data_IF_866441729423
#
_entry.id   IF_866441729423
#
_cell.length_a   1.000
_cell.length_b   1.000
_cell.length_c   1.000
_cell.angle_alpha   90.00
_cell.angle_beta   90.00
_cell.angle_gamma   90.00
#
_symmetry.space_group_name_H-M   'P 1'
#
loop_
_entity.id
_entity.type
_entity.pdbx_description
1 polymer ?
#
# COMPACT_ATOMS: atom_id res chain seq x y z
N UNK A 1 18.76 17.40 -22.89
CA UNK A 1 18.63 18.57 -21.55
C UNK A 1 17.51 18.57 -21.07
N UNK A 2 17.03 18.54 -19.85
CA UNK A 2 15.48 19.38 -19.09
C UNK A 2 16.47 19.91 -18.10
N UNK A 3 15.73 21.23 -18.53
CA UNK A 3 15.97 22.37 -17.51
C UNK A 3 14.74 23.20 -17.27
N UNK A 4 14.02 23.20 -15.83
CA UNK A 4 13.01 23.60 -15.38
C UNK A 4 12.17 23.30 -16.09
N UNK A 5 12.10 21.81 -15.93
CA UNK A 5 10.93 20.93 -16.36
C UNK A 5 10.05 20.62 -15.32
N UNK A 6 8.74 20.50 -15.52
CA UNK A 6 8.00 19.52 -14.62
C UNK A 6 7.73 18.58 -14.67
N UNK A 7 6.86 17.67 -13.74
CA UNK A 7 7.09 16.14 -14.00
C UNK A 7 6.21 15.93 -14.79
N UNK A 8 5.10 16.59 -15.30
CA UNK A 8 4.11 16.35 -16.21
C UNK A 8 4.54 16.19 -17.90
N UNK A 9 5.42 17.42 -17.88
CA UNK A 9 6.37 17.67 -19.40
C UNK A 9 7.60 16.30 -19.52
N UNK A 10 7.92 15.89 -18.33
CA UNK A 10 8.89 14.66 -18.21
C UNK A 10 8.37 13.61 -18.51
N UNK A 11 7.13 13.30 -18.27
CA UNK A 11 6.85 12.27 -18.73
C UNK A 11 6.50 12.32 -19.86
N UNK A 12 5.42 13.37 -20.54
CA UNK A 12 5.20 13.31 -21.77
C UNK A 12 6.23 13.33 -22.95
N UNK A 13 7.46 14.05 -22.41
CA UNK A 13 8.82 13.32 -23.35
C UNK A 13 9.01 12.38 -23.32
N UNK A 14 9.03 11.25 -22.16
CA UNK A 14 9.29 9.91 -22.14
C UNK A 14 8.03 9.20 -22.86
N UNK A 15 6.14 9.61 -22.72
CA UNK A 15 6.04 9.30 -23.79
C UNK A 15 5.89 9.03 -25.06
N UNK A 16 6.82 10.40 -25.88
CA UNK A 16 6.82 10.79 -26.60
C UNK A 16 7.94 10.03 -27.73
N UNK A 17 9.05 10.10 -27.07
CA UNK A 17 10.21 9.03 -27.24
C UNK A 17 10.04 7.83 -27.31
N UNK A 18 8.92 7.07 -26.25
CA UNK A 18 8.60 5.66 -25.93
C UNK A 18 7.73 5.17 -27.36
N UNK A 19 6.75 5.81 -27.83
CA UNK A 19 6.32 5.94 -29.51
C UNK A 19 7.32 5.77 -30.72
N UNK A 20 8.35 6.84 -30.22
CA UNK A 20 9.12 7.14 -31.57
C UNK A 20 9.98 5.71 -32.01
N UNK A 21 10.18 5.30 -30.56
CA UNK A 21 11.64 4.23 -30.05
C UNK A 21 11.13 2.97 -30.54
N UNK A 22 9.57 2.96 -30.50
CA UNK A 22 9.07 1.71 -30.70
C UNK A 22 8.35 1.43 -32.30
N UNK A 23 9.60 0.59 -33.02
CA UNK A 23 9.40 0.52 -33.97
C UNK A 23 8.63 -0.91 -34.74
N UNK A 24 8.66 -1.54 -33.56
CA UNK A 24 8.27 -2.88 -33.99
C UNK A 24 6.55 -2.83 -33.95
N UNK A 25 5.67 -1.90 -33.48
CA UNK A 25 4.01 -2.19 -33.08
C UNK A 25 4.30 -1.21 -34.60
N UNK A 26 2.59 -2.03 -35.40
CA UNK A 26 2.52 -1.12 -36.31
C UNK A 26 1.29 0.13 -36.39
N UNK A 27 0.23 -0.23 -35.14
CA UNK A 27 -0.53 0.29 -34.89
C UNK A 27 -0.20 1.61 -34.13
N UNK A 28 -0.42 2.81 -34.61
CA UNK A 28 -0.02 4.04 -33.78
C UNK A 28 -1.08 4.17 -32.21
N UNK A 29 -1.59 3.59 -32.37
CA UNK A 29 -2.93 4.02 -31.13
C UNK A 29 -1.91 3.01 -29.82
N UNK A 30 -1.17 1.63 -30.49
CA UNK A 30 -0.75 0.72 -29.04
C UNK A 30 1.18 1.20 -29.29
N UNK A 31 1.54 2.08 -30.47
CA UNK A 31 2.97 2.40 -29.74
C UNK A 31 3.25 3.18 -28.23
N UNK A 32 4.31 2.61 -27.81
CA UNK A 32 5.19 3.25 -26.79
C UNK A 32 4.67 2.81 -25.52
N UNK A 33 4.85 3.57 -24.55
CA UNK A 33 4.36 3.18 -23.16
C UNK A 33 3.52 3.94 -22.63
N UNK A 34 2.25 3.53 -21.92
CA UNK A 34 1.52 4.38 -21.16
C UNK A 34 1.97 4.71 -19.69
N UNK A 35 1.99 5.76 -19.70
CA UNK A 35 2.16 6.63 -18.39
C UNK A 35 0.93 7.13 -17.66
N UNK A 36 0.79 6.92 -16.04
CA UNK A 36 -0.61 7.51 -15.73
C UNK A 36 0.72 8.01 -14.03
N UNK A 37 -0.08 9.10 -13.97
CA UNK A 37 0.29 10.87 -13.02
C UNK A 37 -0.65 10.04 -11.96
N UNK A 38 -0.89 9.27 -10.75
CA UNK A 38 -1.70 9.13 -9.92
C UNK A 38 -1.33 9.67 -8.42
N UNK A 39 -1.51 10.77 -8.47
CA UNK A 39 -1.03 11.67 -6.99
C UNK A 39 -2.05 11.65 -6.13
N UNK A 40 -3.16 11.18 -6.25
CA UNK A 40 -4.92 10.89 -5.45
C UNK A 40 -4.41 10.85 -3.95
N UNK A 41 -3.30 9.68 -3.44
CA UNK A 41 -3.44 9.36 -2.40
C UNK A 41 -1.90 9.96 -1.37
N UNK A 42 -2.04 11.21 -1.99
CA UNK A 42 -1.15 11.82 -1.08
C UNK A 42 -1.97 13.35 -0.68
N UNK A 43 -1.13 13.99 0.58
CA UNK A 43 -1.70 15.26 1.12
C UNK A 43 -1.61 15.99 -0.13
N UNK A 44 -2.84 16.92 -0.40
CA UNK A 44 -2.89 18.07 -1.33
C UNK A 44 -1.67 18.97 -1.66
N UNK A 45 -1.03 19.37 -0.45
CA UNK A 45 0.22 20.01 -0.44
C UNK A 45 1.06 19.76 -1.13
N UNK A 46 1.58 17.99 -1.00
CA UNK A 46 2.45 17.23 -1.18
C UNK A 46 2.28 16.95 -3.11
N UNK A 47 1.27 16.61 -3.01
CA UNK A 47 0.75 16.94 -4.91
C UNK A 47 0.83 17.69 -5.67
N UNK A 48 0.33 19.06 -4.66
CA UNK A 48 0.55 20.18 -5.71
C UNK A 48 2.09 20.29 -5.97
N UNK A 49 2.83 20.11 -5.16
CA UNK A 49 4.44 20.39 -4.38
C UNK A 49 5.17 19.21 -5.88
N UNK A 50 4.66 18.32 -5.87
CA UNK A 50 5.47 17.29 -7.10
C UNK A 50 4.67 17.99 -8.75
N UNK A 51 3.56 18.00 -8.30
CA UNK A 51 3.40 18.85 -10.03
C UNK A 51 3.58 20.14 -10.37
N UNK A 52 4.02 20.78 -9.59
CA UNK A 52 4.91 22.13 -9.96
C UNK A 52 6.06 22.47 -9.43
N UNK A 53 6.83 21.87 -8.75
CA UNK A 53 8.23 22.14 -8.97
C UNK A 53 8.98 21.54 -9.53
N UNK A 54 9.73 22.55 -10.36
CA UNK A 54 11.02 22.33 -11.38
C UNK A 54 11.91 21.47 -11.18
N UNK A 55 12.27 20.34 -11.91
CA UNK A 55 14.13 19.78 -11.91
C UNK A 55 14.99 20.18 -13.34
N UNK A 56 15.88 19.76 -13.09
CA UNK A 56 16.59 20.24 -14.52
C UNK A 56 17.64 18.58 -14.42
N UNK A 57 17.85 17.90 -15.24
CA UNK A 57 18.05 16.70 -15.52
C UNK A 57 19.40 16.90 -16.87
N UNK A 58 20.72 16.77 -17.09
CA UNK A 58 21.70 17.25 -17.91
C UNK A 58 21.75 15.47 -18.31
N UNK A 59 21.59 14.66 -19.44
CA UNK A 59 21.55 13.45 -19.82
C UNK A 59 22.16 13.14 -20.84
N UNK A 60 23.19 12.24 -21.01
CA UNK A 60 23.24 11.80 -22.59
C UNK A 60 23.41 10.28 -22.41
N UNK A 61 23.32 10.00 -23.48
CA UNK A 61 22.98 8.11 -23.77
C UNK A 61 22.48 7.70 -22.74
N UNK A 62 21.78 7.66 -22.02
CA UNK A 62 21.28 6.72 -20.69
C UNK A 62 19.62 5.87 -21.39
N UNK A 63 19.63 5.06 -20.91
CA UNK A 63 18.53 4.53 -21.17
C UNK A 63 17.14 4.37 -21.12
N UNK A 64 16.13 5.23 -21.43
CA UNK A 64 15.09 5.02 -21.14
C UNK A 64 14.70 4.82 -19.49
N UNK A 65 14.49 3.57 -19.12
CA UNK A 65 14.25 3.04 -17.98
C UNK A 65 15.33 4.47 -16.99
N UNK A 66 16.39 4.27 -17.30
CA UNK A 66 17.47 5.16 -16.21
C UNK A 66 17.09 6.30 -16.01
N UNK A 67 16.56 6.76 -17.49
CA UNK A 67 16.16 8.45 -17.11
C UNK A 67 14.59 8.44 -16.43
N UNK A 68 13.65 7.98 -16.56
CA UNK A 68 12.43 7.75 -15.74
C UNK A 68 12.61 7.48 -14.15
N UNK A 69 13.78 6.66 -13.80
CA UNK A 69 14.22 6.42 -12.28
C UNK A 69 14.75 7.80 -11.91
N UNK A 70 15.71 8.29 -12.87
CA UNK A 70 15.98 10.03 -12.16
C UNK A 70 14.98 10.98 -11.59
N UNK A 71 13.99 10.98 -12.86
CA UNK A 71 13.05 11.78 -12.76
C UNK A 71 12.12 11.63 -11.76
N UNK A 72 11.62 10.03 -11.08
CA UNK A 72 11.10 9.91 -10.23
C UNK A 72 11.69 9.73 -8.69
N UNK A 73 13.48 9.91 -8.70
CA UNK A 73 14.40 10.29 -7.69
C UNK A 73 13.96 12.03 -7.55
N UNK A 74 13.88 12.82 -8.22
CA UNK A 74 14.30 13.97 -8.45
C UNK A 74 12.52 14.58 -8.13
N UNK A 75 11.74 14.61 -8.07
CA UNK A 75 10.65 14.27 -8.01
C UNK A 75 9.48 13.63 -6.53
N UNK A 76 10.67 12.88 -5.75
CA UNK A 76 10.27 12.09 -4.56
C UNK A 76 9.24 11.07 -5.44
N UNK A 77 8.90 10.69 -6.40
CA UNK A 77 8.07 9.49 -6.79
C UNK A 77 8.18 8.32 -7.18
N UNK A 78 7.25 7.22 -7.24
CA UNK A 78 7.48 6.01 -7.64
C UNK A 78 7.01 5.74 -8.10
N UNK A 79 7.63 4.45 -9.42
CA UNK A 79 6.79 3.95 -10.72
C UNK A 79 6.42 2.64 -10.17
N UNK A 80 4.77 2.23 -10.80
CA UNK A 80 4.43 0.90 -10.51
C UNK A 80 4.25 0.51 -12.00
N UNK A 81 4.94 -0.67 -12.45
CA UNK A 81 4.26 -1.48 -13.90
C UNK A 81 3.08 -1.85 -13.59
N UNK A 82 2.39 -1.69 -14.41
CA UNK A 82 0.89 -2.24 -14.61
C UNK A 82 0.50 -2.88 -15.40
N UNK A 83 0.20 -3.99 -16.01
CA UNK A 83 0.01 -4.54 -17.10
C UNK A 83 -0.20 -3.63 -18.36
N UNK A 84 -1.40 -2.75 -18.00
CA UNK A 84 -0.89 -1.54 -19.44
C UNK A 84 -0.50 -0.27 -19.11
N UNK A 85 0.21 0.10 -17.91
CA UNK A 85 0.24 1.22 -18.01
C UNK A 85 1.63 1.15 -16.82
N UNK A 86 2.41 1.89 -17.19
CA UNK A 86 3.50 2.41 -15.62
C UNK A 86 2.86 3.95 -14.88
N UNK A 87 2.73 3.68 -13.80
CA UNK A 87 1.55 3.95 -12.57
C UNK A 87 2.78 4.58 -11.89
N UNK A 88 2.74 6.04 -11.77
CA UNK A 88 3.66 7.33 -11.23
C UNK A 88 2.85 7.37 -9.87
N UNK A 89 3.69 7.40 -8.82
CA UNK A 89 2.65 7.67 -7.16
C UNK A 89 3.52 8.51 -6.71
N UNK A 90 3.28 9.12 -5.53
CA UNK A 90 4.07 9.84 -4.79
C UNK A 90 5.29 9.22 -3.86
N UNK A 91 6.35 9.25 -3.34
CA UNK A 91 7.35 8.07 -2.74
C UNK A 91 6.54 8.01 -1.56
N UNK A 92 6.59 6.79 -0.79
CA UNK A 92 5.50 6.43 0.06
C UNK A 92 4.16 6.82 0.75
N UNK A 93 3.04 6.67 -0.51
CA UNK A 93 2.03 6.81 -0.78
C UNK A 93 1.46 5.31 -0.34
N UNK A 94 0.95 5.34 0.59
CA UNK A 94 0.51 3.82 0.97
C UNK A 94 -0.29 3.23 -0.16
N UNK A 95 -0.36 1.96 -0.51
CA UNK A 95 -0.60 1.44 -1.74
C UNK A 95 -1.84 0.77 -0.95
N UNK A 96 -3.00 1.39 -1.33
CA UNK A 96 -4.52 1.03 -1.02
C UNK A 96 -4.95 -0.41 -2.01
N UNK A 97 -3.46 -1.13 -2.36
CA UNK A 97 -3.81 -2.45 -2.86
C UNK A 97 -4.20 -2.88 -1.56
N UNK A 98 -4.87 -3.86 -1.69
CA UNK A 98 -5.25 -4.79 -0.40
C UNK A 98 -4.36 -6.68 -0.98
N UNK A 99 -3.58 -6.63 -0.36
CA UNK A 99 -2.81 -7.87 -0.82
C UNK A 99 -3.24 -8.91 0.31
N UNK A 100 -3.36 -10.12 -0.28
CA UNK A 100 -3.97 -11.38 0.63
C UNK A 100 -2.64 -12.03 0.94
N UNK A 101 -2.09 -12.88 2.12
CA UNK A 101 -1.11 -13.39 2.61
C UNK A 101 -2.05 -14.01 3.66
N UNK A 102 -1.01 -15.65 3.56
CA UNK A 102 -1.49 -16.52 4.72
C UNK A 102 -0.03 -17.01 5.41
N UNK A 103 -0.33 -16.86 6.79
CA UNK A 103 0.58 -17.52 7.62
C UNK A 103 0.18 -18.67 8.04
N UNK A 104 0.75 -19.38 8.67
CA UNK A 104 1.23 -20.92 9.57
C UNK A 104 1.29 -20.08 10.96
N UNK A 105 0.28 -20.25 11.97
CA UNK A 105 0.54 -20.04 12.96
C UNK A 105 0.57 -21.13 14.19
N UNK A 106 1.00 -20.98 15.27
CA UNK A 106 0.59 -21.89 16.37
C UNK A 106 -0.61 -22.06 16.56
N UNK A 107 -1.28 -23.30 17.09
CA UNK A 107 -2.99 -23.47 17.73
C UNK A 107 -3.27 -22.13 18.85
N UNK A 108 -2.43 -22.07 19.49
CA UNK A 108 -2.71 -20.79 20.45
C UNK A 108 -2.50 -18.92 20.03
N UNK A 109 -2.46 -19.20 19.09
CA UNK A 109 -2.49 -17.83 18.52
C UNK A 109 -2.97 -17.08 18.80
N UNK A 110 -4.77 -17.23 19.32
CA UNK A 110 -5.69 -16.36 20.12
C UNK A 110 -6.07 -16.42 21.55
N UNK A 111 -4.40 -17.12 22.38
CA UNK A 111 -4.87 -17.82 23.50
C UNK A 111 -5.06 -16.56 24.17
N UNK A 112 -6.13 -16.98 25.35
CA UNK A 112 -6.19 -15.99 26.58
C UNK A 112 -5.28 -14.95 27.09
N UNK A 113 -3.98 -15.65 27.18
CA UNK A 113 -3.38 -15.22 28.16
C UNK A 113 -2.34 -14.03 27.77
N UNK A 114 -2.73 -13.87 26.25
CA UNK A 114 -2.19 -12.48 25.16
C UNK A 114 -3.03 -11.10 25.51
N UNK A 115 -4.44 -11.51 26.37
CA UNK A 115 -5.45 -10.58 26.86
C UNK A 115 -5.20 -9.68 27.50
N UNK A 116 -3.65 -9.21 27.95
CA UNK A 116 -3.33 -8.25 29.23
C UNK A 116 -4.05 -8.25 30.40
N UNK A 117 -4.00 -8.43 31.56
CA UNK A 117 -4.22 -8.44 32.84
C UNK A 117 -5.32 -7.32 33.36
N UNK A 118 -6.60 -7.39 32.90
CA UNK A 118 -7.90 -6.74 32.65
C UNK A 118 -9.17 -7.35 33.10
N UNK A 119 -9.45 -8.53 33.66
CA UNK A 119 -10.08 -9.53 34.22
C UNK A 119 -9.78 -10.02 35.41
N UNK A 120 -10.55 -9.79 36.29
CA UNK A 120 -9.88 -9.94 37.73
C UNK A 120 -10.37 -11.11 38.26
N UNK A 121 -9.35 -12.01 38.95
CA UNK A 121 -9.34 -13.43 39.43
C UNK A 121 -9.75 -13.13 40.89
N UNK A 122 -11.04 -12.81 40.64
CA UNK A 122 -11.46 -13.26 42.12
C UNK A 122 -12.83 -12.50 42.22
N UNK A 123 -13.96 -13.58 41.15
CA UNK A 123 -15.11 -14.05 41.21
C UNK A 123 -15.46 -14.93 41.74
N UNK A 124 -15.83 -14.72 42.62
CA UNK A 124 -16.44 -15.46 44.23
C UNK A 124 -17.55 -16.87 42.91
N UNK A 125 -17.25 -17.80 42.75
CA UNK A 125 -18.13 -18.53 42.21
C UNK A 125 -19.87 -18.86 42.79
N UNK A 126 -19.86 -18.38 43.80
CA UNK A 126 -20.68 -18.72 44.91
C UNK A 126 -22.17 -17.47 44.88
N UNK A 127 -21.15 -16.10 44.42
CA UNK A 127 -22.44 -14.72 44.23
C UNK A 127 -23.16 -14.86 43.69
N UNK A 128 -24.04 -14.91 44.64
CA UNK A 128 -25.81 -15.91 43.93
C UNK A 128 -26.45 -13.94 43.59
N UNK A 129 -27.14 -14.15 42.67
CA UNK A 129 -28.17 -13.67 42.31
C UNK A 129 -28.43 -11.71 42.18
N UNK A 130 -27.75 -10.87 41.51
CA UNK A 130 -27.85 -9.60 41.17
C UNK A 130 -27.02 -9.12 40.06
N UNK A 131 -26.52 -10.17 38.73
CA UNK A 131 -25.63 -9.60 37.64
C UNK A 131 -26.52 -9.53 36.76
N UNK A 132 -26.10 -8.35 36.44
CA UNK A 132 -26.90 -7.72 35.03
C UNK A 132 -26.51 -8.52 33.98
N UNK A 133 -26.51 -8.66 33.11
CA UNK A 133 -27.12 -9.63 32.17
C UNK A 133 -25.17 -9.73 31.67
N UNK A 134 -24.48 -11.69 31.62
CA UNK A 134 -22.48 -11.80 31.39
C UNK A 134 -22.94 -11.56 30.18
N UNK A 135 -22.20 -10.22 29.64
CA UNK A 135 -21.93 -9.78 28.23
C UNK A 135 -21.63 -10.96 27.56
N UNK A 136 -22.01 -11.59 26.09
CA UNK A 136 -20.94 -12.28 25.50
C UNK A 136 -19.70 -12.03 25.39
N UNK A 137 -19.22 -12.26 25.92
CA UNK A 137 -17.81 -12.41 25.75
C UNK A 137 -17.47 -12.35 25.15
N UNK A 138 -16.51 -11.64 23.89
CA UNK A 138 -16.89 -10.50 22.74
C UNK A 138 -15.74 -11.81 22.62
N UNK A 139 -15.80 -12.89 21.79
CA UNK A 139 -14.31 -13.75 21.28
C UNK A 139 -13.66 -13.02 20.24
N UNK A 140 -12.18 -12.81 20.95
CA UNK A 140 -11.32 -11.89 19.96
C UNK A 140 -11.04 -12.45 18.98
N UNK A 141 -10.99 -11.22 18.40
CA UNK A 141 -10.82 -11.50 16.51
C UNK A 141 -9.27 -11.73 16.53
N UNK A 142 -8.98 -12.70 15.87
CA UNK A 142 -7.45 -11.74 14.71
C UNK A 142 -7.26 -10.73 14.49
N UNK A 143 -8.23 -10.01 13.90
CA UNK A 143 -7.93 -8.45 13.47
C UNK A 143 -8.07 -7.48 14.93
N UNK A 144 -8.67 -7.72 15.76
CA UNK A 144 -8.72 -6.83 16.83
C UNK A 144 -7.17 -6.86 18.02
N UNK A 145 -6.82 -8.94 17.77
CA UNK A 145 -5.50 -9.17 18.16
C UNK A 145 -4.37 -8.47 17.65
N UNK A 146 -4.05 -8.44 16.05
CA UNK A 146 -3.22 -7.67 15.32
C UNK A 146 -3.50 -5.82 15.57
N UNK A 147 -4.63 -5.86 15.71
CA UNK A 147 -4.85 -4.16 16.38
C UNK A 147 -3.82 -3.77 17.21
N UNK A 148 -4.26 -4.58 18.08
CA UNK A 148 -3.84 -4.63 19.58
C UNK A 148 -1.73 -4.20 19.90
N UNK A 149 -1.62 -4.89 18.51
CA UNK A 149 0.17 -5.41 17.91
C UNK A 149 0.52 -4.10 17.31
N UNK A 150 -0.62 -3.44 17.21
CA UNK A 150 -0.11 -2.15 16.30
C UNK A 150 -0.21 -1.94 14.92
N UNK A 151 -0.97 -3.47 13.99
CA UNK A 151 -0.89 -3.64 12.69
C UNK A 151 -2.62 -2.84 12.51
N UNK A 152 -2.17 -1.55 11.58
CA UNK A 152 -3.11 -1.01 11.04
C UNK A 152 -3.90 -1.59 10.14
N UNK A 153 -5.35 -1.22 10.04
CA UNK A 153 -6.44 -2.08 9.24
C UNK A 153 -6.98 -1.22 7.85
N UNK A 154 -6.43 -0.35 6.97
CA UNK A 154 -7.62 0.28 5.96
C UNK A 154 -8.70 -0.29 5.65
N UNK A 155 -9.55 0.97 5.31
CA UNK A 155 -10.84 0.33 4.97
C UNK A 155 -10.80 -1.15 3.59
N UNK A 156 -11.61 -2.04 4.01
CA UNK A 156 -11.17 -3.24 3.28
C UNK A 156 -10.24 -4.55 3.75
N UNK A 157 -9.52 -3.79 4.52
CA UNK A 157 -8.34 -4.82 5.13
C UNK A 157 -9.31 -6.01 6.19
N UNK A 158 -8.57 -7.06 6.62
CA UNK A 158 -9.20 -7.63 6.98
C UNK A 158 -7.84 -8.96 7.60
N UNK A 159 -8.44 -9.85 8.69
CA UNK A 159 -7.77 -10.59 9.35
C UNK A 159 -8.19 -11.81 9.89
N UNK A 160 -8.10 -13.19 9.34
CA UNK A 160 -9.37 -14.36 9.97
C UNK A 160 -8.39 -15.32 10.12
N UNK A 161 -8.44 -15.79 11.73
CA UNK A 161 -7.61 -16.99 11.76
C UNK A 161 -8.53 -18.33 11.81
N UNK A 162 -8.07 -19.37 10.91
CA UNK A 162 -8.90 -20.76 11.21
C UNK A 162 -8.26 -21.74 11.85
N UNK A 163 -8.55 -21.68 13.26
CA UNK A 163 -7.91 -22.80 14.93
C UNK A 163 -7.70 -24.34 14.09
N UNK A 164 -8.68 -24.47 13.27
CA UNK A 164 -8.51 -26.35 12.63
C UNK A 164 -7.08 -26.40 11.39
N UNK A 165 -6.57 -25.39 10.88
CA UNK A 165 -6.22 -25.12 10.15
C UNK A 165 -4.62 -24.30 10.68
N UNK A 166 -4.55 -23.81 11.38
CA UNK A 166 -3.30 -23.15 12.31
C UNK A 166 -3.23 -22.05 10.67
N UNK A 167 -3.92 -21.41 10.38
CA UNK A 167 -3.79 -20.47 9.11
C UNK A 167 -3.80 -19.47 9.83
N UNK A 168 -3.54 -18.36 9.77
CA UNK A 168 -3.91 -16.75 9.79
C UNK A 168 -3.64 -16.45 8.16
N UNK A 169 -5.20 -15.93 7.79
CA UNK A 169 -5.57 -15.22 6.44
C UNK A 169 -5.44 -13.27 6.35
N UNK A 170 -4.69 -12.72 6.34
CA UNK A 170 -4.63 -11.22 6.07
C UNK A 170 -4.46 -10.87 4.82
N UNK A 171 -5.60 -10.03 5.16
CA UNK A 171 -5.58 -9.01 3.23
C UNK A 171 -5.27 -7.75 4.35
N UNK A 172 -4.75 -7.01 3.98
CA UNK A 172 -3.89 -5.52 4.29
C UNK A 172 -3.50 -5.25 2.96
N UNK A 173 -2.73 -3.41 3.09
CA UNK A 173 -1.44 -2.63 2.02
C UNK A 173 -0.35 -3.65 2.91
N UNK A 174 0.85 -3.26 1.82
CA UNK A 174 2.38 -2.68 2.01
C UNK A 174 2.36 -2.26 2.67
N UNK A 175 3.10 -1.69 3.53
CA UNK A 175 3.40 -0.56 4.42
C UNK A 175 4.63 -0.89 3.90
#
# INVERSE_FOLDING_TARGET
DMDGVLLGEAIDFLRQQAATLDINELDPARKGIAFVIQLGNADEARARSIETTPFSLKLRNVPMRKVLDLILEATRTQARVDEHAVVIRPAGAISDELIFRQFTMPPDFLSREDLGEGGGADADPFAADDAPQRGLLKRLTAEDYLKQKGVNFPPGASALYRTQSSILSVKNTIT
#
